data_IF_968290456362
#
_entry.id   IF_968290456362
#
_cell.length_a   1.000
_cell.length_b   1.000
_cell.length_c   1.000
_cell.angle_alpha   90.00
_cell.angle_beta   90.00
_cell.angle_gamma   90.00
#
_symmetry.space_group_name_H-M   'P 1'
#
loop_
_entity.id
_entity.type
_entity.pdbx_description
1 polymer ?
#
# COMPACT_ATOMS: atom_id res chain seq x y z
N UNK A 1 4.12 10.38 6.35
CA UNK A 1 3.12 9.77 6.98
C UNK A 1 1.70 10.44 6.63
N UNK A 2 1.11 10.30 7.38
CA UNK A 2 -0.59 10.54 6.58
C UNK A 2 -1.58 9.63 6.32
N UNK A 3 -2.80 10.14 5.89
CA UNK A 3 -3.66 9.21 4.94
C UNK A 3 -3.74 9.14 3.71
N UNK A 4 -3.48 8.27 2.74
CA UNK A 4 -3.60 8.09 1.38
C UNK A 4 -4.42 7.30 1.00
N UNK A 5 -5.14 7.52 0.17
CA UNK A 5 -6.12 6.57 -0.96
C UNK A 5 -5.89 5.94 -2.19
N UNK A 6 -6.05 4.55 -2.60
CA UNK A 6 -5.66 3.65 -3.39
C UNK A 6 -6.39 4.27 -4.84
N UNK A 7 -5.51 4.98 -5.85
CA UNK A 7 -6.27 5.84 -7.30
C UNK A 7 -6.31 4.75 -7.83
N UNK A 8 -5.54 4.26 -8.01
CA UNK A 8 -5.11 2.84 -9.53
C UNK A 8 -4.05 1.79 -8.78
N UNK A 9 -4.12 0.50 -9.78
CA UNK A 9 -3.18 -0.57 -9.76
C UNK A 9 -3.03 -1.28 -10.75
N UNK A 10 -1.58 -1.49 -10.96
CA UNK A 10 -1.41 -2.46 -12.38
C UNK A 10 -0.50 -3.35 -11.08
N UNK A 11 -0.49 -4.66 -11.83
CA UNK A 11 -0.12 -6.07 -10.72
C UNK A 11 -0.23 -7.15 -11.75
N UNK A 12 1.19 -8.13 -11.74
CA UNK A 12 1.34 -9.09 -12.88
C UNK A 12 0.39 -10.58 -11.93
N UNK A 13 0.07 -9.79 -10.34
CA UNK A 13 -0.22 -11.15 -9.51
C UNK A 13 -1.98 -11.92 -10.26
N UNK A 14 -1.59 -12.92 -10.59
CA UNK A 14 -2.87 -13.31 -11.75
C UNK A 14 -4.26 -13.17 -10.85
N UNK A 15 -4.64 -13.09 -9.80
CA UNK A 15 -5.51 -12.84 -9.00
C UNK A 15 -5.93 -11.29 -8.97
N UNK A 16 -5.16 -10.43 -9.03
CA UNK A 16 -5.46 -8.93 -9.10
C UNK A 16 -6.29 -8.44 -10.63
N UNK A 17 -4.95 -9.85 -11.46
CA UNK A 17 -5.80 -9.28 -13.20
C UNK A 17 -7.33 -10.66 -13.36
N UNK A 18 -7.55 -10.81 -12.81
CA UNK A 18 -8.99 -11.61 -12.74
C UNK A 18 -10.32 -10.84 -12.04
N UNK A 19 -9.61 -10.40 -11.08
CA UNK A 19 -10.15 -9.53 -10.49
C UNK A 19 -10.23 -7.91 -10.03
N UNK A 20 -9.87 -7.64 -11.19
CA UNK A 20 -9.58 -6.34 -11.20
C UNK A 20 -10.88 -5.03 -11.32
N UNK A 21 -12.16 -5.65 -11.26
CA UNK A 21 -13.28 -4.80 -11.20
C UNK A 21 -13.51 -4.92 -9.83
N UNK A 22 -13.59 -5.79 -9.07
CA UNK A 22 -13.59 -5.73 -7.13
C UNK A 22 -12.01 -4.89 -6.68
N UNK A 23 -11.57 -4.93 -7.16
CA UNK A 23 -10.07 -3.90 -6.09
C UNK A 23 -10.68 -3.10 -5.45
N UNK A 24 -11.18 -3.05 -4.48
CA UNK A 24 -11.66 -1.86 -3.61
C UNK A 24 -10.79 -0.84 -3.66
N UNK A 25 -11.08 0.37 -3.95
CA UNK A 25 -10.51 1.68 -3.34
C UNK A 25 -10.90 1.73 -1.79
N UNK A 26 -9.67 1.97 -1.53
CA UNK A 26 -8.87 1.69 -0.05
C UNK A 26 -8.17 2.48 0.41
N UNK A 27 -8.11 2.76 1.26
CA UNK A 27 -7.25 3.69 2.12
C UNK A 27 -5.85 2.95 2.80
N UNK A 28 -4.66 4.38 3.21
CA UNK A 28 -3.42 4.06 3.74
C UNK A 28 -3.26 4.84 4.12
N UNK A 29 -3.22 4.62 5.60
CA UNK A 29 -2.83 5.26 7.01
C UNK A 29 -1.48 5.22 7.47
N UNK A 30 0.04 6.04 7.14
CA UNK A 30 1.01 5.43 7.80
C UNK A 30 1.58 6.40 8.66
N UNK A 31 1.97 5.78 10.12
CA UNK A 31 1.92 6.49 11.19
C UNK A 31 3.58 6.38 11.92
N UNK A 32 4.42 6.81 12.30
CA UNK A 32 5.43 6.75 13.26
C UNK A 32 4.98 5.99 14.26
N UNK A 33 5.25 4.44 14.26
CA UNK A 33 5.69 3.31 14.97
C UNK A 33 6.69 3.69 16.96
N UNK A 34 7.51 5.04 16.36
CA UNK A 34 7.70 5.27 17.78
C UNK A 34 9.34 4.71 17.98
N UNK A 35 9.43 3.87 16.64
CA UNK A 35 10.78 3.49 16.81
C UNK A 35 11.35 4.25 15.36
N UNK A 36 12.89 4.30 15.31
CA UNK A 36 13.80 4.66 13.95
C UNK A 36 13.61 4.03 12.99
N UNK A 37 13.17 2.43 13.34
CA UNK A 37 13.27 1.71 12.35
C UNK A 37 12.06 0.69 11.61
N UNK A 38 10.92 1.46 12.47
CA UNK A 38 9.52 1.40 11.29
C UNK A 38 8.68 2.05 11.15
N UNK A 39 7.50 2.05 10.22
CA UNK A 39 6.20 2.74 10.25
C UNK A 39 5.25 2.26 10.45
N UNK A 40 4.09 2.47 11.53
CA UNK A 40 3.01 1.49 11.35
C UNK A 40 2.41 1.91 10.27
N UNK A 41 1.52 0.52 9.40
CA UNK A 41 0.91 1.14 8.53
C UNK A 41 -0.58 0.27 8.96
N UNK A 42 -1.42 1.09 8.38
CA UNK A 42 -3.25 0.71 8.79
C UNK A 42 -3.66 0.78 7.13
N UNK A 43 -4.18 -0.26 6.26
CA UNK A 43 -4.74 -0.38 5.08
C UNK A 43 -6.11 -0.64 5.96
N UNK A 44 -7.31 0.41 4.91
CA UNK A 44 -8.79 -0.16 4.75
C UNK A 44 -9.47 -0.36 3.57
N UNK A 45 -9.97 -1.28 3.47
CA UNK A 45 -10.77 -1.52 2.13
C UNK A 45 -11.75 -2.66 2.17
N UNK A 46 -12.28 -1.88 0.90
CA UNK A 46 -13.65 -3.63 0.65
C UNK A 46 -13.38 -4.48 0.11
N UNK A 47 -13.93 -5.73 0.66
CA UNK A 47 -13.09 -6.91 0.58
C UNK A 47 -14.62 -7.69 0.46
N UNK A 48 -15.52 -8.85 -0.34
CA UNK A 48 -16.51 -9.37 -0.19
C UNK A 48 -17.70 -8.28 0.16
N UNK A 49 -18.30 -7.03 -0.04
CA UNK A 49 -18.83 -5.73 0.57
C UNK A 49 -18.73 -5.90 2.11
N UNK A 50 -17.71 -6.40 2.44
CA UNK A 50 -17.52 -5.91 3.85
C UNK A 50 -15.84 -4.75 3.74
N UNK A 51 -16.03 -3.84 4.93
CA UNK A 51 -14.56 -3.02 5.06
C UNK A 51 -13.86 -3.87 5.99
N UNK A 52 -12.76 -4.10 5.61
CA UNK A 52 -11.52 -5.01 6.44
C UNK A 52 -10.83 -3.84 6.44
N UNK A 53 -9.90 -3.78 7.93
CA UNK A 53 -8.76 -3.39 8.21
C UNK A 53 -8.06 -4.23 8.50
N UNK A 54 -6.66 -3.85 7.86
CA UNK A 54 -5.32 -4.58 8.01
C UNK A 54 -4.37 -3.58 8.13
N UNK A 55 -3.81 -4.24 9.61
CA UNK A 55 -2.82 -3.26 10.08
C UNK A 55 -1.21 -3.75 10.09
N UNK A 56 0.11 -3.75 10.21
CA UNK A 56 1.24 -4.24 10.16
C UNK A 56 2.65 -2.81 10.41
N UNK A 57 3.20 -3.73 10.11
CA UNK A 57 4.56 -2.61 10.36
C UNK A 57 4.95 -2.67 9.06
N UNK A 58 6.14 -1.70 8.60
CA UNK A 58 6.75 -1.68 7.82
C UNK A 58 8.17 -1.24 8.07
N UNK A 59 8.85 -2.02 7.79
CA UNK A 59 10.45 -2.19 8.39
C UNK A 59 11.27 -1.14 6.97
N UNK A 60 11.78 0.02 7.96
CA UNK A 60 12.58 0.46 7.36
C UNK A 60 13.87 0.23 6.77
N UNK A 61 14.67 0.52 5.14
CA UNK A 61 15.69 -0.38 5.14
C UNK A 61 17.12 0.97 4.94
N UNK A 62 18.27 0.53 5.01
CA UNK A 62 19.43 1.82 4.57
C UNK A 62 19.16 2.38 2.81
N UNK A 63 18.11 2.01 2.34
CA UNK A 63 17.98 2.92 0.87
C UNK A 63 16.69 3.42 0.79
N UNK A 64 16.88 5.17 1.27
CA UNK A 64 15.17 5.94 1.22
C UNK A 64 14.22 5.81 0.70
N UNK A 65 13.30 5.47 0.71
CA UNK A 65 11.92 5.19 0.06
C UNK A 65 11.90 3.38 -0.04
N UNK A 66 12.80 2.61 -0.02
CA UNK A 66 12.60 1.28 0.18
C UNK A 66 12.04 1.03 1.72
N UNK A 67 11.15 0.00 1.61
CA UNK A 67 10.38 -0.63 2.93
C UNK A 67 9.85 -2.22 2.95
N UNK A 68 10.38 -2.87 3.57
CA UNK A 68 9.80 -4.24 3.36
C UNK A 68 8.72 -4.69 4.94
N UNK A 69 8.57 -5.82 4.50
CA UNK A 69 6.84 -6.31 5.62
C UNK A 69 7.27 -7.91 4.85
N UNK A 70 6.82 -8.59 5.99
CA UNK A 70 6.06 -9.86 5.97
C UNK A 70 4.91 -9.83 6.23
N UNK A 71 4.32 -10.47 4.98
CA UNK A 71 2.71 -10.31 4.60
C UNK A 71 1.76 -12.17 5.59
N UNK A 72 1.58 -12.27 6.50
CA UNK A 72 1.49 -13.62 7.52
C UNK A 72 0.67 -14.23 7.23
N UNK A 73 -0.78 -13.59 6.18
CA UNK A 73 -1.73 -14.32 6.08
C UNK A 73 -1.13 -14.59 4.41
N UNK A 74 -0.32 -14.02 3.34
CA UNK A 74 0.30 -15.17 2.53
C UNK A 74 1.42 -15.60 2.60
N UNK A 75 1.99 -15.65 3.54
CA UNK A 75 3.37 -16.63 4.09
C UNK A 75 4.19 -15.43 2.93
N UNK A 76 4.31 -14.59 2.81
CA UNK A 76 5.12 -13.75 1.64
C UNK A 76 5.90 -12.42 2.19
N UNK A 77 7.16 -12.66 1.46
CA UNK A 77 7.52 -11.18 1.90
C UNK A 77 7.51 -10.23 0.54
N UNK A 78 7.21 -8.87 1.08
CA UNK A 78 7.31 -7.69 -0.01
C UNK A 78 8.59 -6.52 0.47
N UNK A 79 9.09 -6.40 -0.70
CA UNK A 79 9.77 -5.45 -0.62
C UNK A 79 9.10 -3.89 -1.74
N UNK A 80 9.18 -2.98 -1.05
CA UNK A 80 8.44 -1.97 -1.70
C UNK A 80 9.17 -0.69 -1.63
N UNK A 81 8.99 0.23 -2.91
CA UNK A 81 9.73 1.43 -3.22
C UNK A 81 9.12 2.62 -3.28
N UNK A 82 9.03 3.60 -3.08
CA UNK A 82 8.36 4.80 -3.54
C UNK A 82 9.22 5.45 -4.36
N UNK A 83 8.77 5.27 -6.06
CA UNK A 83 9.30 5.51 -6.64
C UNK A 83 9.25 7.05 -6.95
N UNK A 84 8.18 7.50 -6.84
CA UNK A 84 8.06 8.78 -7.17
C UNK A 84 7.16 9.59 -5.88
N UNK A 85 7.34 10.73 -5.61
CA UNK A 85 6.11 11.40 -5.14
C UNK A 85 5.94 12.99 -4.46
N UNK A 86 5.01 13.64 -4.54
CA UNK A 86 5.42 15.34 -4.41
C UNK A 86 5.27 15.25 -2.84
N UNK A 87 4.85 14.14 -1.75
CA UNK A 87 4.74 14.26 -0.25
C UNK A 87 2.95 14.67 -0.26
N UNK A 88 2.54 15.81 -1.04
CA UNK A 88 1.20 16.15 -0.34
C UNK A 88 0.34 16.13 -1.25
N UNK A 89 0.13 15.91 -2.60
CA UNK A 89 -0.73 15.01 -3.62
C UNK A 89 -0.30 13.44 -4.11
N UNK A 90 0.48 13.21 -4.38
CA UNK A 90 0.39 11.63 -4.57
C UNK A 90 1.69 11.00 -4.52
N UNK A 91 1.98 9.44 -4.63
CA UNK A 91 2.89 9.05 -4.08
C UNK A 91 2.55 7.71 -5.07
N UNK A 92 3.75 7.13 -6.09
CA UNK A 92 3.77 5.97 -7.44
C UNK A 92 4.60 5.15 -6.19
N UNK A 93 4.43 3.33 -6.05
CA UNK A 93 4.77 2.94 -5.49
C UNK A 93 4.85 1.01 -6.28
N UNK A 94 6.37 0.89 -6.41
CA UNK A 94 6.29 -0.12 -6.46
C UNK A 94 6.43 -1.32 -5.84
N UNK A 95 5.76 -2.51 -5.46
CA UNK A 95 5.80 -3.33 -5.21
C UNK A 95 6.19 -4.59 -5.21
N UNK A 96 7.21 -5.27 -4.88
CA UNK A 96 7.85 -6.58 -5.46
C UNK A 96 7.14 -7.97 -3.99
N UNK A 97 6.11 -8.69 -4.46
CA UNK A 97 5.76 -9.62 -3.42
C UNK A 97 6.59 -11.06 -3.75
N UNK A 98 7.33 -11.80 -2.97
CA UNK A 98 7.57 -12.99 -2.83
C UNK A 98 7.43 -14.31 -2.22
N UNK A 99 6.52 -14.92 -2.80
CA UNK A 99 5.77 -16.02 -1.94
C UNK A 99 6.59 -17.37 -1.92
N UNK A 100 7.11 -17.97 -0.76
CA UNK A 100 7.59 -19.61 -0.79
C UNK A 100 7.20 -20.48 -1.85
N UNK A 101 7.89 -20.92 -3.09
CA UNK A 101 7.38 -21.78 -3.91
C UNK A 101 7.20 -20.60 -5.42
N UNK A 102 7.51 -19.94 -5.68
CA UNK A 102 7.76 -19.06 -6.75
C UNK A 102 6.55 -19.01 -7.34
N UNK A 103 5.44 -17.95 -6.54
CA UNK A 103 4.47 -17.29 -6.95
C UNK A 103 4.98 -15.67 -6.68
N UNK A 104 6.13 -15.25 -7.54
CA UNK A 104 6.48 -13.89 -7.42
C UNK A 104 5.53 -13.06 -7.85
N UNK A 105 5.03 -11.84 -7.48
CA UNK A 105 4.11 -10.83 -8.19
C UNK A 105 4.86 -9.33 -7.45
N UNK A 106 4.44 -8.56 -9.31
CA UNK A 106 4.72 -7.24 -9.00
C UNK A 106 3.75 -6.22 -9.23
N UNK A 107 3.62 -5.26 -8.06
CA UNK A 107 2.34 -4.57 -8.78
C UNK A 107 3.32 -3.00 -8.40
N UNK A 108 2.06 -2.17 -8.92
CA UNK A 108 2.63 -0.76 -8.80
C UNK A 108 1.19 0.17 -8.08
N UNK A 109 1.49 1.10 -7.41
CA UNK A 109 0.48 1.32 -6.73
C UNK A 109 0.42 2.77 -7.39
N UNK A 110 -0.60 3.84 -7.49
CA UNK A 110 -0.71 5.26 -7.12
C UNK A 110 -1.72 5.55 -6.16
N UNK A 111 -1.20 6.27 -5.61
CA UNK A 111 -1.70 6.73 -3.84
C UNK A 111 -1.78 8.08 -4.47
N UNK A 112 -3.07 8.49 -3.76
CA UNK A 112 -3.43 10.04 -4.14
C UNK A 112 -3.96 10.68 -2.75
N UNK A 113 -3.10 11.64 -2.08
CA UNK A 113 -3.72 12.56 -0.98
C UNK A 113 -4.99 13.49 -0.82
N UNK A 114 -6.45 13.13 -0.41
CA UNK A 114 -6.83 14.51 -0.12
C UNK A 114 -6.92 15.22 0.59
N UNK A 115 -5.68 15.70 1.08
CA UNK A 115 -5.91 16.83 1.71
C UNK A 115 -6.73 17.94 1.14
N UNK A 116 -7.50 18.87 1.18
CA UNK A 116 -8.30 20.17 1.64
C UNK A 116 -9.30 20.22 0.31
N UNK A 117 -10.13 18.66 -0.26
CA UNK A 117 -11.78 18.52 -0.93
C UNK A 117 -12.90 18.79 0.26
N UNK A 118 -12.83 18.79 1.23
CA UNK A 118 -13.87 19.43 1.99
C UNK A 118 -13.96 20.73 2.04
N UNK A 119 -13.04 21.84 1.38
CA UNK A 119 -13.54 22.97 1.18
C UNK A 119 -14.38 23.84 0.09
N UNK A 120 -15.06 22.73 -0.81
CA UNK A 120 -16.13 23.10 -2.00
C UNK A 120 -16.87 22.53 -1.81
N UNK A 121 -17.30 21.87 -0.86
CA UNK A 121 -19.62 21.54 -0.57
C UNK A 121 -19.99 21.98 0.67
N UNK A 122 -19.84 23.61 -0.30
CA UNK A 122 -21.09 24.23 0.60
C UNK A 122 -22.09 24.70 -0.71
#
# INVERSE_FOLDING_TARGET
MGKWYDIAIASTCPWLKRYKGDAAIGSLELQSSGSTQTISMTRIGLRHDTCKSISGEYQLTKTPGRFHYHNAKWNADVDAYVVHTSYDEYALVVMFKQKPGGENSTSVKLYGNLRDSEENLI
#
